data_IF_851662091238
#
_entry.id   IF_851662091238
#
_cell.length_a   1.000
_cell.length_b   1.000
_cell.length_c   1.000
_cell.angle_alpha   90.00
_cell.angle_beta   90.00
_cell.angle_gamma   90.00
#
_symmetry.space_group_name_H-M   'P 1'
#
loop_
_entity.id
_entity.type
_entity.pdbx_description
1 polymer ?
#
# COMPACT_ATOMS: atom_id res chain seq x y z
N UNK A 1 39.67 73.93 -16.79
CA UNK A 1 38.96 73.06 -17.57
C UNK A 1 38.86 71.73 -16.77
N UNK A 2 37.54 70.90 -16.36
CA UNK A 2 37.15 69.67 -17.00
C UNK A 2 37.36 68.32 -16.26
N UNK A 3 37.30 67.48 -16.07
CA UNK A 3 35.99 67.14 -15.49
C UNK A 3 35.64 66.67 -14.49
N UNK A 4 34.48 66.02 -13.75
CA UNK A 4 33.71 65.56 -13.23
C UNK A 4 33.98 64.14 -12.74
N UNK A 5 33.54 63.93 -11.19
CA UNK A 5 33.43 63.01 -10.41
C UNK A 5 32.08 62.34 -11.29
N UNK A 6 31.90 61.06 -11.12
CA UNK A 6 30.77 60.03 -10.42
C UNK A 6 31.29 58.42 -10.04
N UNK A 7 30.82 58.42 -8.70
CA UNK A 7 30.72 57.59 -8.16
C UNK A 7 29.43 56.80 -8.93
N UNK A 8 29.16 55.68 -9.55
CA UNK A 8 28.26 54.68 -9.75
C UNK A 8 28.03 54.02 -8.54
N UNK A 9 27.17 54.15 -7.29
CA UNK A 9 26.40 53.12 -6.92
C UNK A 9 25.61 52.00 -7.50
N UNK A 10 25.85 50.93 -7.84
CA UNK A 10 24.79 49.60 -7.86
C UNK A 10 23.94 49.55 -7.40
N UNK A 11 22.65 49.35 -7.94
CA UNK A 11 21.65 49.50 -6.77
C UNK A 11 21.48 47.98 -6.26
N UNK A 12 21.07 47.42 -5.10
CA UNK A 12 20.46 46.10 -4.43
C UNK A 12 18.97 45.96 -5.40
N UNK A 13 19.34 45.05 -6.39
CA UNK A 13 17.68 44.75 -6.66
C UNK A 13 17.66 43.28 -6.70
N UNK A 14 17.34 42.13 -6.21
CA UNK A 14 16.84 40.90 -6.47
C UNK A 14 17.37 39.93 -6.80
N UNK A 15 17.43 39.41 -5.65
CA UNK A 15 17.83 37.93 -6.05
C UNK A 15 16.37 37.51 -5.99
N UNK A 16 16.30 36.92 -7.82
CA UNK A 16 15.34 36.08 -8.01
C UNK A 16 15.96 35.41 -8.69
N UNK A 17 16.38 34.20 -8.00
CA UNK A 17 16.47 32.26 -7.82
C UNK A 17 15.81 31.88 -8.95
N UNK A 18 15.57 31.93 -10.48
CA UNK A 18 14.12 31.48 -10.36
C UNK A 18 14.66 29.68 -10.50
N UNK A 19 13.00 29.67 -9.31
CA UNK A 19 12.84 28.18 -9.05
C UNK A 19 12.52 27.27 -10.35
N UNK A 20 13.38 27.13 -10.94
CA UNK A 20 13.64 25.86 -11.99
C UNK A 20 12.52 24.77 -11.06
N UNK A 21 11.30 24.54 -11.94
CA UNK A 21 10.39 23.17 -11.62
C UNK A 21 11.33 22.24 -11.53
N UNK A 22 11.25 21.36 -10.09
CA UNK A 22 11.75 20.28 -9.79
C UNK A 22 11.26 18.99 -11.52
N UNK A 23 12.08 18.99 -12.23
CA UNK A 23 12.18 17.82 -13.57
C UNK A 23 11.64 17.02 -13.15
N UNK A 24 9.59 16.54 -13.53
CA UNK A 24 9.46 15.67 -12.97
C UNK A 24 9.84 14.28 -13.64
N UNK A 25 10.54 13.48 -13.21
CA UNK A 25 11.18 12.10 -13.40
C UNK A 25 10.28 10.56 -12.75
N UNK A 26 8.62 11.15 -12.76
CA UNK A 26 7.85 10.10 -12.47
C UNK A 26 7.81 9.21 -13.83
N UNK A 27 8.10 8.00 -13.32
CA UNK A 27 7.75 7.03 -14.13
C UNK A 27 6.38 6.61 -14.35
N UNK A 28 5.08 7.11 -15.14
CA UNK A 28 4.10 6.43 -15.28
C UNK A 28 3.51 5.63 -15.56
N UNK A 29 3.99 4.95 -15.54
CA UNK A 29 4.46 3.12 -15.80
C UNK A 29 4.42 2.34 -14.38
N UNK A 30 3.41 1.20 -13.64
CA UNK A 30 3.56 0.26 -12.97
C UNK A 30 4.81 -0.71 -13.28
N UNK A 31 5.52 -0.78 -12.13
CA UNK A 31 6.80 -1.62 -12.55
C UNK A 31 6.62 -2.76 -11.71
N UNK A 32 5.59 -2.91 -11.39
CA UNK A 32 5.72 -4.39 -10.49
C UNK A 32 4.30 -4.12 -9.43
N UNK A 33 3.84 -5.35 -8.62
CA UNK A 33 3.29 -5.36 -7.16
C UNK A 33 4.35 -6.41 -6.70
N UNK A 34 4.30 -5.53 -5.03
CA UNK A 34 4.95 -5.99 -3.95
C UNK A 34 3.87 -6.72 -3.27
N UNK A 35 4.36 -8.42 -3.15
CA UNK A 35 3.04 -9.02 -1.95
C UNK A 35 3.74 -9.42 -1.28
N UNK A 36 2.94 -9.71 0.14
CA UNK A 36 3.66 -10.52 0.93
C UNK A 36 2.26 -12.02 1.53
N UNK A 37 3.23 -12.76 1.50
CA UNK A 37 2.88 -14.32 1.38
C UNK A 37 2.15 -14.66 2.88
N UNK A 38 1.49 -15.41 3.21
CA UNK A 38 1.11 -16.17 4.63
C UNK A 38 1.92 -16.96 4.89
N UNK A 39 2.30 -16.95 6.02
CA UNK A 39 4.12 -17.85 6.40
C UNK A 39 5.31 -17.87 5.45
N UNK A 40 5.00 -16.80 4.43
CA UNK A 40 6.62 -16.70 4.01
C UNK A 40 7.68 -15.64 4.74
N UNK A 41 8.42 -16.07 4.69
CA UNK A 41 9.44 -15.50 5.32
C UNK A 41 9.91 -13.72 4.62
N UNK A 42 9.69 -13.49 3.35
CA UNK A 42 9.88 -12.22 2.64
C UNK A 42 8.88 -11.84 1.88
N UNK A 43 8.47 -10.70 1.56
CA UNK A 43 7.60 -10.58 -0.16
C UNK A 43 8.73 -10.60 -1.19
N UNK A 44 8.13 -10.56 -2.21
CA UNK A 44 8.55 -11.05 -3.88
C UNK A 44 7.67 -10.08 -4.38
N UNK A 45 8.90 -9.53 -5.44
CA UNK A 45 7.61 -8.29 -6.60
C UNK A 45 7.24 -9.04 -7.53
N UNK A 46 6.26 -8.86 -7.88
CA UNK A 46 5.19 -9.84 -9.41
C UNK A 46 5.50 -8.84 -10.29
N UNK A 47 6.57 -8.84 -11.34
CA UNK A 47 6.94 -7.87 -12.37
C UNK A 47 7.06 -8.28 -13.80
N UNK A 48 7.61 -7.72 -14.47
CA UNK A 48 7.79 -8.13 -15.52
C UNK A 48 9.66 -8.32 -15.95
N UNK A 49 9.40 -9.74 -16.19
CA UNK A 49 11.19 -10.05 -16.53
C UNK A 49 12.34 -9.31 -16.48
N UNK A 50 12.02 -7.96 -17.48
CA UNK A 50 13.05 -6.25 -17.57
C UNK A 50 12.98 -5.66 -16.42
N UNK A 51 11.98 -5.82 -15.50
CA UNK A 51 11.91 -5.05 -14.51
C UNK A 51 13.05 -5.03 -13.42
N UNK A 52 13.63 -6.49 -13.38
CA UNK A 52 14.81 -6.54 -12.42
C UNK A 52 16.02 -6.13 -12.50
N UNK A 53 16.32 -5.19 -13.52
CA UNK A 53 17.38 -4.43 -14.22
C UNK A 53 17.31 -3.03 -13.59
N UNK A 54 16.15 -2.35 -13.02
CA UNK A 54 15.68 -1.13 -12.68
C UNK A 54 15.28 -1.14 -11.13
N UNK A 55 14.71 -1.94 -10.70
CA UNK A 55 14.05 -2.42 -8.92
C UNK A 55 14.72 -3.43 -8.53
N UNK A 56 15.49 -3.39 -7.41
CA UNK A 56 15.99 -4.42 -6.93
C UNK A 56 14.38 -5.43 -6.61
N UNK A 57 14.39 -6.74 -7.23
CA UNK A 57 13.24 -7.78 -6.43
C UNK A 57 13.22 -8.05 -5.45
N UNK A 58 14.24 -8.34 -4.96
CA UNK A 58 14.77 -8.83 -3.61
C UNK A 58 14.86 -7.75 -2.50
N UNK A 59 15.04 -6.61 -2.79
CA UNK A 59 15.69 -5.71 -1.74
C UNK A 59 16.67 -6.12 -1.30
N UNK A 60 17.49 -6.93 -1.89
CA UNK A 60 19.08 -7.37 -1.10
C UNK A 60 20.19 -6.62 -1.07
N UNK A 61 19.75 -4.73 -1.07
CA UNK A 61 20.23 -3.66 -0.41
C UNK A 61 20.10 -3.71 1.10
N UNK A 62 19.12 -4.11 1.16
CA UNK A 62 18.35 -3.99 2.81
C UNK A 62 19.87 -4.22 3.86
N UNK A 63 19.70 -3.99 5.20
CA UNK A 63 20.64 -4.48 5.96
C UNK A 63 20.11 -5.27 6.30
N UNK A 64 21.07 -6.75 6.40
CA UNK A 64 21.66 -8.44 6.39
C UNK A 64 22.24 -8.34 8.03
N UNK A 65 21.37 -8.96 8.88
CA UNK A 65 22.01 -9.56 10.03
C UNK A 65 22.11 -11.12 9.73
N UNK A 66 23.13 -11.63 9.38
CA UNK A 66 23.02 -13.21 9.25
C UNK A 66 22.35 -13.77 10.21
N UNK A 67 21.75 -13.96 11.02
CA UNK A 67 20.79 -15.01 12.18
C UNK A 67 19.43 -14.49 11.86
N UNK A 68 18.84 -13.25 12.12
CA UNK A 68 17.84 -12.74 12.86
C UNK A 68 16.32 -12.17 11.51
N UNK A 69 17.18 -11.48 10.36
CA UNK A 69 16.24 -10.68 9.24
C UNK A 69 15.53 -11.81 7.85
N UNK A 70 15.34 -13.16 7.91
CA UNK A 70 14.60 -14.03 7.31
C UNK A 70 13.47 -13.80 7.01
N UNK A 71 12.60 -13.01 8.26
CA UNK A 71 11.28 -12.69 8.12
C UNK A 71 11.13 -11.07 8.36
N UNK A 72 10.50 -10.57 6.81
CA UNK A 72 10.08 -9.43 6.90
C UNK A 72 9.29 -9.17 5.82
N UNK A 73 8.46 -8.08 6.23
CA UNK A 73 7.20 -7.37 4.95
C UNK A 73 6.94 -6.13 4.75
N UNK A 74 6.24 -6.21 3.67
CA UNK A 74 6.12 -4.40 3.36
C UNK A 74 4.80 -4.29 4.23
N UNK A 75 4.65 -3.24 5.50
CA UNK A 75 3.18 -2.28 5.34
C UNK A 75 3.02 -1.58 5.05
N UNK A 76 3.00 -0.63 4.20
CA UNK A 76 2.63 0.23 3.22
C UNK A 76 3.70 0.95 2.03
N UNK A 77 3.31 1.38 0.81
CA UNK A 77 4.06 1.98 -0.06
C UNK A 77 3.41 3.62 -0.56
N UNK A 78 3.94 4.54 -0.67
CA UNK A 78 3.79 6.00 -0.76
C UNK A 78 4.47 6.57 -1.98
N UNK A 79 4.39 7.38 -2.64
CA UNK A 79 5.14 7.38 -3.49
C UNK A 79 6.50 7.31 -3.84
N UNK A 80 6.59 6.16 -4.15
CA UNK A 80 7.01 5.06 -4.65
C UNK A 80 8.15 5.02 -3.76
N UNK A 81 8.54 5.27 -2.41
CA UNK A 81 9.08 4.45 -1.20
C UNK A 81 8.28 3.33 -0.69
N UNK A 82 9.05 2.54 -0.11
CA UNK A 82 8.08 1.14 0.65
C UNK A 82 8.43 1.26 2.27
N UNK A 83 7.60 1.38 3.27
CA UNK A 83 7.85 1.02 4.74
C UNK A 83 7.87 -0.23 4.76
N UNK A 84 8.66 -1.16 5.79
CA UNK A 84 9.07 -2.32 5.64
C UNK A 84 9.44 -2.38 7.16
N UNK A 85 8.52 -3.40 7.71
CA UNK A 85 8.66 -4.26 8.67
C UNK A 85 10.11 -4.81 8.72
N UNK A 86 11.35 -5.63 9.30
CA UNK A 86 12.35 -6.18 9.55
C UNK A 86 12.07 -6.68 11.03
N UNK A 87 10.87 -6.74 11.26
CA UNK A 87 10.63 -7.73 13.24
C UNK A 87 11.25 -6.91 14.20
N UNK A 88 12.74 -6.18 13.90
CA UNK A 88 13.52 -6.01 14.88
C UNK A 88 12.84 -4.18 14.83
N UNK A 89 12.96 -3.41 14.00
CA UNK A 89 13.40 -2.27 12.92
C UNK A 89 12.22 -1.84 12.16
N UNK A 90 11.53 -0.67 12.14
CA UNK A 90 10.99 -0.40 10.59
C UNK A 90 12.13 0.44 10.04
N UNK A 91 11.88 -0.27 8.73
CA UNK A 91 12.74 0.58 7.72
C UNK A 91 11.80 1.03 6.40
N UNK A 92 12.11 2.30 6.01
CA UNK A 92 11.54 2.98 4.76
C UNK A 92 12.96 2.86 3.44
N UNK A 93 12.31 2.68 2.36
CA UNK A 93 12.99 1.94 1.46
C UNK A 93 12.74 2.75 0.20
N UNK A 94 13.47 3.20 -0.75
CA UNK A 94 13.61 3.50 -2.23
C UNK A 94 14.08 2.19 -2.86
N UNK A 95 13.11 1.00 -3.50
CA UNK A 95 13.87 -0.10 -4.20
C UNK A 95 14.49 0.84 -5.67
N UNK A 96 13.82 2.07 -6.23
CA UNK A 96 14.54 2.38 -7.47
C UNK A 96 15.63 2.90 -7.08
N UNK A 97 16.64 3.82 -6.24
CA UNK A 97 17.48 3.89 -5.62
C UNK A 97 18.47 3.35 -4.97
N UNK A 98 18.13 2.04 -4.12
CA UNK A 98 18.58 1.38 -3.77
C UNK A 98 19.21 2.00 -2.37
N UNK A 99 18.57 2.75 -2.09
CA UNK A 99 18.87 3.58 -0.22
C UNK A 99 17.60 3.40 0.57
N UNK A 100 18.07 3.67 2.11
CA UNK A 100 17.42 2.73 2.87
C UNK A 100 17.42 3.53 4.28
N UNK A 101 16.83 3.81 5.12
CA UNK A 101 16.95 4.24 6.25
C UNK A 101 16.35 3.68 7.23
N UNK A 102 16.42 2.91 8.81
CA UNK A 102 15.86 2.58 9.88
C UNK A 102 15.54 3.76 10.71
N UNK A 103 13.87 3.28 11.02
CA UNK A 103 13.51 4.12 11.49
C UNK A 103 13.86 4.09 12.94
N UNK A 104 14.00 5.14 13.74
CA UNK A 104 13.93 4.97 15.29
C UNK A 104 13.07 4.45 16.18
N UNK A 105 13.25 3.49 16.92
CA UNK A 105 12.20 2.65 17.82
C UNK A 105 11.47 4.20 18.66
N UNK A 106 10.24 3.40 18.58
CA UNK A 106 9.43 4.52 19.16
C UNK A 106 9.36 3.77 20.73
N UNK A 107 10.56 4.34 21.48
CA UNK A 107 10.25 4.09 23.19
C UNK A 107 9.15 3.91 23.84
N UNK A 108 7.74 4.13 23.58
CA UNK A 108 6.37 3.78 23.87
C UNK A 108 6.06 2.66 23.35
N UNK A 109 6.79 1.29 23.23
CA UNK A 109 5.28 0.26 23.46
C UNK A 109 3.97 0.62 23.40
N UNK A 110 2.85 1.36 22.55
CA UNK A 110 1.62 1.24 22.67
C UNK A 110 1.35 -0.29 22.96
N UNK A 111 1.13 -1.36 23.79
CA UNK A 111 0.49 -2.05 24.14
C UNK A 111 -0.89 -2.00 23.13
N UNK A 112 -0.67 -3.10 21.54
CA UNK A 112 -2.02 -2.96 20.99
C UNK A 112 -2.05 -3.32 19.67
N UNK A 113 -2.29 -4.07 18.82
CA UNK A 113 -2.68 -4.02 17.43
C UNK A 113 -2.29 -2.57 16.33
N UNK A 114 -1.65 -1.88 16.54
CA UNK A 114 -1.28 -0.57 15.48
C UNK A 114 -1.13 -0.86 14.39
N UNK A 115 -1.39 -0.42 12.99
CA UNK A 115 -1.27 0.50 11.69
C UNK A 115 0.08 1.19 12.14
N UNK A 116 1.13 1.25 10.80
CA UNK A 116 2.21 2.30 10.56
C UNK A 116 1.57 2.66 8.72
N UNK A 117 1.88 3.89 9.01
CA UNK A 117 1.75 4.28 7.54
C UNK A 117 2.43 5.40 6.78
N UNK A 118 2.40 5.22 5.52
CA UNK A 118 3.61 6.44 5.28
C UNK A 118 3.08 7.49 4.29
N UNK A 119 3.29 8.40 4.28
CA UNK A 119 2.84 9.72 4.01
C UNK A 119 3.66 10.51 3.22
N UNK A 120 4.36 10.10 1.34
CA UNK A 120 4.84 10.61 1.24
C UNK A 120 4.12 10.77 -0.21
N UNK A 121 4.53 12.42 -0.46
CA UNK A 121 4.13 13.25 -2.04
C UNK A 121 5.73 13.28 -2.38
N UNK A 122 6.35 13.00 -3.42
CA UNK A 122 7.62 13.86 -3.85
C UNK A 122 7.32 15.00 -4.40
N UNK A 123 6.15 15.58 -5.50
CA UNK A 123 5.94 16.74 -5.96
C UNK A 123 5.81 17.99 -4.98
N UNK A 124 5.41 16.97 -3.91
CA UNK A 124 5.08 18.53 -2.55
C UNK A 124 6.21 18.74 -1.76
N UNK A 125 6.91 17.46 -1.42
CA UNK A 125 8.29 17.47 -0.10
C UNK A 125 8.95 16.67 -0.66
N UNK A 126 10.02 16.90 -0.20
CA UNK A 126 11.30 15.56 -0.09
C UNK A 126 11.61 14.46 0.51
N UNK A 127 10.85 14.93 1.62
CA UNK A 127 10.67 14.48 3.09
C UNK A 127 8.69 13.55 3.16
N UNK A 128 9.37 12.30 3.73
CA UNK A 128 7.74 11.33 4.24
C UNK A 128 7.86 11.66 5.66
N UNK A 129 6.94 11.41 6.16
CA UNK A 129 6.56 11.32 7.23
C UNK A 129 5.64 9.80 7.37
N UNK A 130 5.64 9.62 9.18
CA UNK A 130 5.06 8.02 9.37
C UNK A 130 4.06 8.26 10.39
N UNK A 131 2.86 7.22 10.13
CA UNK A 131 2.18 7.87 11.27
C UNK A 131 1.42 6.36 11.73
N UNK A 132 1.26 6.46 13.20
CA UNK A 132 1.21 5.40 14.04
C UNK A 132 -0.53 5.64 14.14
N UNK A 133 -1.32 4.79 13.88
CA UNK A 133 -2.70 4.97 13.97
C UNK A 133 -2.81 3.59 14.93
N UNK A 134 -3.99 3.81 16.11
CA UNK A 134 -4.14 2.42 16.93
C UNK A 134 -5.26 1.73 15.83
N UNK A 135 -5.18 0.25 16.32
CA UNK A 135 -5.99 -0.41 15.36
C UNK A 135 -7.63 -0.37 16.31
N UNK A 136 -7.23 -0.04 17.98
CA UNK A 136 -8.26 -0.70 19.23
C UNK A 136 -8.29 0.58 19.75
N UNK A 137 -9.32 0.51 20.09
CA UNK A 137 -9.30 1.64 21.52
C UNK A 137 -8.67 1.28 23.22
N UNK A 138 -7.32 2.17 23.37
CA UNK A 138 -6.86 1.73 24.40
C UNK A 138 -7.63 0.55 25.48
N UNK A 139 -6.89 -0.62 25.92
CA UNK A 139 -7.97 -1.77 26.62
C UNK A 139 -8.96 -2.31 26.16
N UNK A 140 -9.02 -2.42 25.22
CA UNK A 140 -9.16 -3.79 24.34
C UNK A 140 -9.03 -4.89 24.47
N UNK A 141 -7.87 -5.16 24.91
CA UNK A 141 -7.43 -6.29 24.82
C UNK A 141 -7.15 -7.18 26.14
N UNK A 142 -8.00 -5.53 27.12
CA UNK A 142 -7.86 -6.78 28.57
C UNK A 142 -9.31 -7.72 28.46
N UNK A 143 -9.45 -8.73 29.38
CA UNK A 143 -10.15 -9.88 29.15
C UNK A 143 -11.60 -9.35 29.75
N UNK A 144 -12.84 -9.48 29.37
CA UNK A 144 -14.37 -8.83 29.55
C UNK A 144 -14.49 -8.38 31.39
N UNK A 145 -13.80 -9.26 31.83
CA UNK A 145 -14.21 -9.64 33.93
C UNK A 145 -13.45 -8.72 34.64
N UNK A 146 -12.41 -7.49 34.15
CA UNK A 146 -11.75 -6.28 35.09
C UNK A 146 -13.18 -5.17 35.30
N UNK A 147 -13.87 -5.44 36.04
CA UNK A 147 -14.65 -4.79 36.24
C UNK A 147 -14.71 -2.95 37.44
N UNK A 148 -13.92 -2.05 36.47
CA UNK A 148 -13.29 -1.00 36.88
C UNK A 148 -14.86 0.23 36.46
N UNK A 149 -14.55 1.07 37.13
CA UNK A 149 -15.23 2.17 36.84
C UNK A 149 -14.59 3.06 35.69
N UNK A 150 -13.05 2.72 35.55
CA UNK A 150 -12.20 3.32 34.29
C UNK A 150 -12.60 2.85 33.15
N UNK A 151 -13.08 1.45 33.23
CA UNK A 151 -13.41 0.35 32.31
C UNK A 151 -14.75 0.70 31.74
N UNK A 152 -15.61 0.93 32.56
CA UNK A 152 -16.95 1.20 31.68
C UNK A 152 -16.69 2.87 31.57
N UNK A 153 -16.26 3.83 32.12
CA UNK A 153 -16.40 4.82 31.53
C UNK A 153 -15.75 5.29 29.90
N UNK A 154 -14.52 4.10 30.10
CA UNK A 154 -13.72 3.58 28.62
C UNK A 154 -14.91 3.33 27.38
N UNK A 155 -16.01 2.30 27.91
CA UNK A 155 -16.91 1.91 27.02
C UNK A 155 -18.03 3.01 26.27
N UNK A 156 -18.16 3.93 27.53
CA UNK A 156 -19.04 5.31 26.61
C UNK A 156 -18.29 5.67 25.89
N UNK A 157 -17.08 6.18 25.85
CA UNK A 157 -16.21 6.86 25.29
C UNK A 157 -16.26 7.03 23.29
N UNK A 158 -16.34 8.03 22.76
CA UNK A 158 -16.57 8.33 21.58
C UNK A 158 -15.04 7.50 21.02
N UNK A 159 -14.93 7.38 19.69
CA UNK A 159 -13.82 6.36 19.01
C UNK A 159 -13.67 7.17 17.57
N UNK A 160 -12.83 7.03 17.18
CA UNK A 160 -11.83 7.73 17.86
C UNK A 160 -11.63 8.97 18.91
N UNK A 161 -11.22 9.00 19.76
CA UNK A 161 -11.28 10.58 20.70
C UNK A 161 -10.78 11.68 19.98
N UNK A 162 -11.50 12.98 20.69
CA UNK A 162 -11.06 14.15 20.18
C UNK A 162 -11.05 15.05 21.17
N UNK A 163 -9.41 15.61 21.11
CA UNK A 163 -8.56 15.26 20.28
C UNK A 163 -7.51 14.36 20.19
N UNK A 164 -7.16 13.71 19.13
CA UNK A 164 -6.61 12.43 19.01
C UNK A 164 -5.11 12.45 19.30
N UNK A 165 -4.45 12.05 19.82
CA UNK A 165 -2.95 12.21 20.10
C UNK A 165 -2.04 10.99 19.41
N UNK A 166 -1.57 11.27 18.45
CA UNK A 166 -0.85 10.32 17.58
C UNK A 166 0.81 10.60 17.34
N UNK A 167 1.64 9.61 17.49
CA UNK A 167 2.42 9.56 17.02
C UNK A 167 3.03 9.62 15.70
N UNK A 168 3.93 11.23 15.15
CA UNK A 168 4.43 11.00 14.22
C UNK A 168 5.66 11.36 13.85
N UNK A 169 6.32 9.83 12.85
CA UNK A 169 7.61 10.16 12.51
C UNK A 169 7.81 11.20 11.62
N UNK A 170 8.90 11.86 11.81
CA UNK A 170 9.30 13.19 10.37
C UNK A 170 10.56 12.59 9.93
N UNK A 171 11.23 12.62 8.53
CA UNK A 171 12.18 11.84 7.74
C UNK A 171 13.01 13.45 8.03
N UNK A 172 12.39 15.04 8.08
CA UNK A 172 13.00 15.78 8.08
C UNK A 172 13.68 16.15 9.51
N UNK A 173 13.34 15.70 10.46
CA UNK A 173 13.86 15.99 12.04
C UNK A 173 14.59 14.55 12.33
N UNK A 174 14.13 13.54 11.38
CA UNK A 174 15.05 11.95 12.14
C UNK A 174 14.36 11.85 13.66
N UNK A 175 12.69 12.56 13.69
CA UNK A 175 12.40 12.22 15.21
C UNK A 175 10.95 12.15 15.17
N UNK A 176 10.61 11.16 16.40
CA UNK A 176 8.77 11.16 16.22
C UNK A 176 8.33 12.31 17.48
N UNK A 177 7.10 12.19 17.31
CA UNK A 177 6.79 13.45 17.83
C UNK A 177 5.23 12.95 18.05
N UNK A 178 4.74 13.33 19.11
CA UNK A 178 3.61 13.21 19.62
C UNK A 178 2.91 14.48 18.47
N UNK A 179 1.61 14.32 18.08
CA UNK A 179 1.10 15.11 17.49
C UNK A 179 -0.95 15.15 17.70
N UNK A 180 -1.54 16.04 18.04
CA UNK A 180 -2.68 16.07 18.33
C UNK A 180 -3.54 16.64 17.14
N UNK A 181 -4.49 15.58 16.47
CA UNK A 181 -5.47 16.09 16.15
C UNK A 181 -6.76 16.14 16.02
N UNK A 182 -7.58 16.88 15.66
CA UNK A 182 -8.84 17.34 15.84
C UNK A 182 -10.08 16.63 15.43
N UNK A 183 -11.05 16.41 16.21
CA UNK A 183 -12.20 15.69 14.86
C UNK A 183 -12.97 16.63 14.30
N UNK A 184 -13.04 16.56 12.84
CA UNK A 184 -14.44 16.75 12.34
C UNK A 184 -15.29 15.93 12.10
N UNK A 185 -16.47 16.21 12.39
CA UNK A 185 -18.08 15.96 12.38
C UNK A 185 -17.85 14.82 12.99
N UNK A 186 -18.33 13.04 13.09
CA UNK A 186 -19.22 12.72 13.76
C UNK A 186 -18.29 11.40 14.42
N UNK A 187 -18.22 11.04 15.28
CA UNK A 187 -17.09 9.67 16.02
C UNK A 187 -17.66 8.65 14.70
N UNK A 188 -16.78 7.50 15.02
CA UNK A 188 -17.28 6.35 14.47
C UNK A 188 -18.62 5.68 15.36
N UNK A 189 -18.30 5.71 16.26
CA UNK A 189 -19.05 5.19 17.62
C UNK A 189 -18.68 5.09 19.32
N UNK A 190 -19.46 4.77 19.41
CA UNK A 190 -18.87 4.45 20.89
C UNK A 190 -17.78 3.21 21.27
N UNK A 191 -17.03 3.21 21.99
CA UNK A 191 -15.91 2.04 22.38
C UNK A 191 -16.32 0.48 22.66
N UNK A 192 -17.75 0.99 23.16
CA UNK A 192 -18.91 -0.20 23.30
C UNK A 192 -19.39 -0.60 22.45
N UNK A 193 -19.80 0.10 21.22
CA UNK A 193 -20.64 -0.32 19.90
C UNK A 193 -19.70 -1.17 19.07
N UNK A 194 -17.87 -0.52 19.27
CA UNK A 194 -17.03 -1.58 18.08
C UNK A 194 -16.39 -2.21 19.01
N UNK A 195 -16.95 -2.96 20.13
CA UNK A 195 -16.52 -4.02 20.94
C UNK A 195 -17.49 -5.35 20.18
N UNK A 196 -19.11 -4.81 20.30
CA UNK A 196 -20.06 -6.15 19.97
C UNK A 196 -19.65 -6.34 18.57
N UNK A 197 -19.26 -5.79 17.32
CA UNK A 197 -18.61 -5.60 16.03
C UNK A 197 -17.53 -6.95 16.11
N UNK A 198 -16.83 -7.57 17.29
CA UNK A 198 -16.32 -8.69 17.50
C UNK A 198 -16.53 -9.66 16.16
N UNK A 199 -16.56 -9.47 14.86
CA UNK A 199 -15.82 -10.62 14.16
C UNK A 199 -14.64 -10.92 14.70
N UNK A 200 -14.27 -12.33 14.96
CA UNK A 200 -13.08 -12.65 15.65
C UNK A 200 -12.03 -12.31 14.93
N UNK A 201 -10.64 -11.64 15.19
CA UNK A 201 -9.49 -11.70 14.45
C UNK A 201 -8.97 -12.62 14.07
N UNK A 202 -9.55 -13.65 12.92
CA UNK A 202 -9.14 -14.92 12.08
C UNK A 202 -7.94 -14.03 11.68
N UNK A 203 -6.27 -14.51 11.74
CA UNK A 203 -5.56 -14.16 11.25
C UNK A 203 -5.38 -12.56 11.02
N UNK A 204 -4.13 -12.32 11.68
CA UNK A 204 -3.32 -11.29 11.52
C UNK A 204 -3.12 -10.11 10.95
N UNK A 205 -3.22 -8.87 11.08
CA UNK A 205 -2.84 -7.63 10.59
C UNK A 205 -4.52 -7.07 10.80
N UNK A 206 -4.82 -6.18 11.95
CA UNK A 206 -6.20 -5.20 12.27
C UNK A 206 -5.77 -3.95 11.23
N UNK A 207 -6.27 -3.38 10.52
CA UNK A 207 -6.19 -2.68 9.39
C UNK A 207 -4.49 -2.70 8.54
N UNK A 208 -4.95 -2.75 6.75
CA UNK A 208 -4.70 -3.29 6.29
C UNK A 208 -3.58 -1.99 5.35
N UNK A 209 -4.63 -0.89 4.61
CA UNK A 209 -4.11 -0.24 3.70
C UNK A 209 -4.32 1.05 4.06
N UNK A 210 -3.00 1.82 3.56
CA UNK A 210 -3.31 3.35 3.89
C UNK A 210 -3.22 3.85 2.20
N UNK A 211 -3.77 4.91 2.36
CA UNK A 211 -3.12 5.92 0.67
C UNK A 211 -3.16 7.43 1.21
N UNK A 212 -1.84 7.69 1.17
CA UNK A 212 -1.69 9.37 0.60
C UNK A 212 -1.89 9.83 -0.36
N UNK A 213 -2.99 10.57 -0.22
CA UNK A 213 -3.27 11.70 -2.34
C UNK A 213 -3.55 13.11 -1.41
N UNK A 214 -2.50 13.83 -1.87
CA UNK A 214 -3.20 15.54 -1.68
C UNK A 214 -2.62 16.30 -0.28
N UNK A 215 -1.62 15.57 -0.01
CA UNK A 215 -1.48 15.94 1.85
C UNK A 215 -2.28 14.99 2.57
N UNK A 216 -3.68 14.13 2.10
CA UNK A 216 -4.01 13.74 3.22
C UNK A 216 -3.92 12.09 3.07
N UNK A 217 -3.77 11.74 4.38
CA UNK A 217 -4.09 10.11 4.59
C UNK A 217 -5.43 9.54 5.00
N UNK A 218 -5.51 8.23 3.99
CA UNK A 218 -6.76 7.58 4.16
C UNK A 218 -5.93 6.03 4.57
N UNK A 219 -7.14 5.93 6.04
CA UNK A 219 -6.31 4.24 6.68
C UNK A 219 -7.98 3.86 6.63
N UNK A 220 -7.72 2.25 6.31
CA UNK A 220 -8.88 1.46 6.33
C UNK A 220 -8.84 0.82 7.74
N UNK A 221 -9.76 1.24 8.80
CA UNK A 221 -9.92 0.78 10.30
C UNK A 221 -10.78 -0.28 10.39
N UNK A 222 -10.55 -1.06 10.87
CA UNK A 222 -11.26 -2.42 11.10
C UNK A 222 -12.23 -2.49 10.25
N UNK A 223 -12.68 -2.17 8.90
CA UNK A 223 -13.92 -2.71 8.18
C UNK A 223 -15.00 -1.88 8.55
N UNK A 224 -14.68 -0.86 9.78
CA UNK A 224 -16.41 -0.54 9.55
C UNK A 224 -16.42 1.27 9.15
N UNK A 225 -14.61 1.99 9.03
CA UNK A 225 -14.77 3.31 8.58
C UNK A 225 -13.40 3.41 8.34
N UNK A 226 -13.09 4.77 7.15
CA UNK A 226 -12.02 5.33 6.60
C UNK A 226 -11.69 6.41 7.10
N UNK A 227 -10.56 6.54 7.93
CA UNK A 227 -10.00 7.81 8.95
C UNK A 227 -9.28 8.60 7.57
N UNK A 228 -9.73 9.36 7.76
CA UNK A 228 -9.24 10.71 6.60
C UNK A 228 -8.39 11.77 7.18
N UNK A 229 -7.13 11.42 7.26
CA UNK A 229 -6.35 12.59 8.03
C UNK A 229 -5.38 13.58 7.26
N UNK A 230 -5.64 14.43 7.75
CA UNK A 230 -5.06 15.55 7.37
C UNK A 230 -3.70 16.21 7.50
N UNK A 231 -2.62 16.25 7.20
CA UNK A 231 -1.30 16.35 8.14
C UNK A 231 -0.92 17.63 8.35
N UNK A 232 -1.27 18.58 7.50
CA UNK A 232 -1.01 20.31 7.42
C UNK A 232 -2.15 21.08 8.38
N UNK A 233 -3.36 20.30 8.61
CA UNK A 233 -4.44 21.19 9.20
C UNK A 233 -4.22 20.58 10.96
N UNK A 234 -3.86 19.74 11.00
CA UNK A 234 -3.99 18.97 12.35
C UNK A 234 -5.36 18.40 12.14
N UNK A 235 -6.05 18.25 11.49
CA UNK A 235 -7.67 17.51 11.92
C UNK A 235 -7.93 16.01 10.92
N UNK A 236 -8.69 15.35 11.58
CA UNK A 236 -9.08 14.58 11.08
C UNK A 236 -10.63 13.98 11.14
N UNK A 237 -11.37 13.07 10.09
CA UNK A 237 -13.09 12.96 10.01
C UNK A 237 -12.53 11.77 9.83
N UNK A 238 -13.50 11.06 10.83
CA UNK A 238 -14.31 9.59 10.19
C UNK A 238 -15.30 9.36 8.72
N UNK A 239 -15.11 8.51 7.96
CA UNK A 239 -16.03 8.33 7.09
C UNK A 239 -16.22 7.00 7.22
N UNK A 240 -17.66 6.35 7.30
CA UNK A 240 -18.17 5.36 7.06
C UNK A 240 -17.77 4.27 5.62
N UNK A 241 -17.73 3.15 6.54
CA UNK A 241 -17.03 2.34 5.39
C UNK A 241 -18.45 1.91 4.30
N UNK A 242 -18.21 1.97 2.98
CA UNK A 242 -19.35 1.39 2.27
C UNK A 242 -19.90 -0.05 3.07
N UNK A 243 -21.10 -0.03 2.63
CA UNK A 243 -21.79 -1.76 4.03
C UNK A 243 -21.93 -2.74 2.66
N UNK A 244 -21.35 -3.90 2.96
CA UNK A 244 -20.81 -4.78 3.07
C UNK A 244 -21.53 -6.01 3.96
N UNK A 245 -21.94 -7.15 2.92
CA UNK A 245 -21.69 -8.40 3.92
C UNK A 245 -20.66 -8.92 4.82
N UNK A 246 -20.54 -8.20 6.22
CA UNK A 246 -19.07 -8.54 7.09
C UNK A 246 -18.92 -10.09 7.44
N UNK A 247 -20.70 -10.88 7.33
CA UNK A 247 -20.91 -12.31 7.88
C UNK A 247 -20.55 -12.98 6.75
N UNK A 248 -19.65 -13.00 5.43
CA UNK A 248 -19.43 -13.78 4.56
C UNK A 248 -17.92 -13.97 5.07
N UNK A 249 -17.53 -15.18 5.23
CA UNK A 249 -15.97 -15.14 5.77
C UNK A 249 -15.05 -15.04 4.24
N UNK A 250 -14.04 -14.61 4.34
CA UNK A 250 -13.19 -14.31 3.57
C UNK A 250 -13.33 -12.90 2.35
N UNK A 251 -14.08 -12.05 3.07
CA UNK A 251 -14.07 -10.83 2.36
C UNK A 251 -12.91 -9.86 2.53
N UNK A 252 -11.73 -9.62 1.82
CA UNK A 252 -10.79 -8.85 2.17
C UNK A 252 -11.08 -7.13 1.28
N UNK A 253 -11.88 -6.27 1.91
CA UNK A 253 -11.77 -5.23 1.17
C UNK A 253 -10.06 -4.44 1.22
N UNK A 254 -10.12 -3.52 0.13
CA UNK A 254 -8.74 -3.06 -0.47
C UNK A 254 -9.46 -1.40 -0.76
N UNK A 255 -8.48 -0.63 -0.30
CA UNK A 255 -8.04 0.69 0.07
C UNK A 255 -6.93 1.38 -1.11
N UNK A 256 -7.63 2.14 -1.82
CA UNK A 256 -6.26 2.18 -3.00
C UNK A 256 -6.49 3.98 -3.99
N UNK A 257 -5.45 3.94 -4.40
CA UNK A 257 -5.89 5.45 -5.23
C UNK A 257 -5.58 4.92 -6.81
N UNK A 258 -6.04 5.69 -7.39
CA UNK A 258 -6.36 5.75 -9.11
C UNK A 258 -6.84 6.71 -9.71
N UNK A 259 -6.13 7.67 -10.23
CA UNK A 259 -6.64 8.95 -11.23
C UNK A 259 -6.82 10.01 -10.14
N UNK A 260 -6.17 9.87 -9.07
CA UNK A 260 -5.55 10.79 -7.76
C UNK A 260 -7.17 10.76 -6.92
N UNK A 261 -7.70 9.89 -6.88
CA UNK A 261 -9.21 9.73 -6.45
C UNK A 261 -9.03 8.50 -5.11
N UNK A 262 -9.62 8.58 -4.24
CA UNK A 262 -9.28 7.30 -3.39
C UNK A 262 -10.52 5.94 -3.93
N UNK A 263 -9.91 5.09 -4.11
CA UNK A 263 -10.51 3.93 -4.09
C UNK A 263 -11.34 2.92 -3.11
N UNK A 264 -12.07 2.40 -2.96
CA UNK A 264 -12.76 1.27 -1.73
C UNK A 264 -12.91 -0.20 -2.57
N UNK A 265 -12.53 -0.98 -2.21
CA UNK A 265 -12.94 -2.25 -3.45
C UNK A 265 -12.93 -3.52 -2.69
N UNK A 266 -14.05 -4.09 -2.72
CA UNK A 266 -14.50 -5.74 -2.36
C UNK A 266 -15.03 -6.47 -3.60
N UNK A 267 -14.65 -7.51 -3.50
CA UNK A 267 -15.19 -8.71 -3.64
C UNK A 267 -16.05 -9.09 -2.62
N UNK A 268 -17.35 -9.62 -3.34
CA UNK A 268 -18.45 -10.37 -2.54
C UNK A 268 -18.60 -11.68 -3.10
N UNK A 269 -18.86 -12.75 -2.37
CA UNK A 269 -19.11 -13.95 -3.12
C UNK A 269 -20.91 -14.07 -3.24
N UNK A 270 -21.18 -14.51 -4.52
CA UNK A 270 -19.92 -15.03 -5.63
C UNK A 270 -19.49 -14.15 -6.53
N UNK A 271 -18.53 -13.95 -5.98
CA UNK A 271 -17.63 -13.22 -7.32
C UNK A 271 -18.14 -11.79 -7.26
N UNK A 272 -18.73 -11.20 -6.96
CA UNK A 272 -19.08 -9.80 -7.36
C UNK A 272 -18.11 -8.49 -6.94
N UNK A 273 -17.89 -8.00 -7.62
CA UNK A 273 -16.68 -6.52 -7.29
C UNK A 273 -17.79 -5.58 -7.51
N UNK A 274 -17.33 -5.03 -6.61
CA UNK A 274 -17.46 -3.64 -6.11
C UNK A 274 -16.93 -2.66 -6.08
N UNK A 275 -16.51 -1.20 -6.25
CA UNK A 275 -15.55 0.01 -6.26
C UNK A 275 -16.43 0.98 -6.25
N UNK A 276 -16.09 1.87 -4.83
CA UNK A 276 -16.83 3.01 -4.83
C UNK A 276 -16.00 4.01 -4.60
N UNK A 277 -15.70 5.17 -5.04
CA UNK A 277 -14.75 5.76 -5.36
C UNK A 277 -15.50 7.48 -4.02
N UNK A 278 -14.26 7.66 -3.24
CA UNK A 278 -14.53 8.98 -2.80
C UNK A 278 -14.94 10.01 -2.96
N UNK A 279 -15.67 10.99 -3.16
CA UNK A 279 -16.24 12.31 -3.11
C UNK A 279 -16.13 13.17 -2.37
N UNK A 280 -15.04 14.67 -2.19
CA UNK A 280 -15.41 15.11 -1.64
C UNK A 280 -15.95 16.47 -2.16
N UNK A 281 -16.21 16.48 -3.08
CA UNK A 281 -16.81 17.85 -3.56
C UNK A 281 -17.75 18.87 -3.45
N UNK A 282 -18.07 18.66 -2.14
CA UNK A 282 -19.40 19.61 -1.20
C UNK A 282 -19.47 19.78 0.10
N UNK A 283 -17.55 19.28 0.45
CA UNK A 283 -17.11 19.43 1.89
C UNK A 283 -18.00 18.24 2.68
N UNK A 284 -18.86 17.19 1.89
CA UNK A 284 -19.42 15.96 2.41
C UNK A 284 -18.18 15.02 1.73
N UNK A 285 -17.91 14.10 2.83
CA UNK A 285 -17.23 12.85 2.33
C UNK A 285 -18.25 11.95 2.33
N UNK A 286 -18.58 10.77 0.80
CA UNK A 286 -19.36 10.48 0.28
C UNK A 286 -18.62 8.90 -0.51
N UNK A 287 -19.33 8.09 -0.48
CA UNK A 287 -18.45 6.25 -0.94
C UNK A 287 -19.65 6.67 -2.20
N UNK A 288 -19.40 6.96 -3.77
CA UNK A 288 -19.96 6.64 -4.59
C UNK A 288 -19.85 5.28 -5.39
N UNK A 289 -20.99 4.56 -5.16
CA UNK A 289 -20.95 3.13 -5.83
C UNK A 289 -20.74 3.64 -7.67
N UNK A 290 -19.33 3.56 -8.33
CA UNK A 290 -18.92 3.38 -9.58
C UNK A 290 -18.92 2.44 -10.43
N UNK A 291 -18.20 1.22 -9.89
CA UNK A 291 -18.42 0.16 -10.93
C UNK A 291 -18.98 -1.31 -9.98
N UNK A 292 -19.34 -2.23 -10.58
CA UNK A 292 -20.39 -3.14 -10.00
C UNK A 292 -20.04 -4.10 -11.31
N UNK A 293 -19.62 -5.51 -11.18
CA UNK A 293 -18.94 -6.32 -11.67
C UNK A 293 -19.52 -7.68 -11.81
N UNK A 294 -19.48 -8.92 -12.67
CA UNK A 294 -19.62 -10.15 -11.99
C UNK A 294 -18.77 -10.68 -12.35
N UNK A 295 -17.84 -11.53 -11.78
CA UNK A 295 -16.55 -12.09 -11.76
C UNK A 295 -16.66 -14.02 -12.07
N UNK A 296 -17.77 -14.34 -11.61
CA UNK A 296 -18.04 -15.51 -12.09
C UNK A 296 -17.50 -16.38 -13.44
N UNK A 297 -18.48 -15.78 -14.20
CA UNK A 297 -17.59 -16.16 -16.05
C UNK A 297 -15.81 -16.32 -15.87
N UNK A 298 -15.40 -15.29 -15.09
CA UNK A 298 -13.51 -15.07 -14.92
C UNK A 298 -13.46 -16.46 -14.46
N UNK A 299 -14.20 -16.45 -13.10
CA UNK A 299 -13.53 -17.69 -12.19
C UNK A 299 -13.68 -19.12 -13.14
N UNK A 300 -14.50 -18.95 -13.56
CA UNK A 300 -14.73 -20.14 -14.58
C UNK A 300 -13.63 -20.51 -15.80
N UNK A 301 -13.30 -19.47 -16.18
CA UNK A 301 -12.47 -19.33 -17.20
C UNK A 301 -10.67 -19.64 -16.42
N UNK A 302 -10.32 -18.93 -15.89
CA UNK A 302 -9.15 -19.18 -14.75
C UNK A 302 -8.99 -20.65 -14.64
N UNK A 303 -10.12 -21.36 -13.75
CA UNK A 303 -9.82 -22.54 -12.80
C UNK A 303 -9.78 -23.54 -14.47
N UNK A 304 -9.66 -23.40 -15.51
CA UNK A 304 -9.38 -24.36 -16.55
C UNK A 304 -8.03 -24.31 -16.78
N UNK A 305 -7.01 -23.17 -16.57
CA UNK A 305 -5.96 -23.36 -17.07
C UNK A 305 -5.12 -24.13 -15.51
N UNK A 306 -5.60 -22.85 -14.52
CA UNK A 306 -5.02 -23.90 -13.20
C UNK A 306 -5.03 -25.40 -13.05
N UNK A 307 -5.71 -26.12 -13.65
CA UNK A 307 -6.17 -27.42 -13.14
C UNK A 307 -5.54 -27.95 -14.53
N UNK A 308 -5.05 -27.52 -15.50
CA UNK A 308 -4.33 -28.40 -16.54
C UNK A 308 -2.71 -27.99 -16.48
N UNK A 309 -2.76 -26.86 -15.85
CA UNK A 309 -0.98 -25.92 -15.96
C UNK A 309 -0.57 -25.86 -17.10
N UNK A 310 -1.68 -25.51 -18.39
CA UNK A 310 -1.62 -24.83 -19.97
C UNK A 310 -0.53 -23.84 -19.09
N UNK A 311 0.20 -23.65 -19.94
CA UNK A 311 1.29 -22.05 -19.81
C UNK A 311 0.00 -21.46 -20.65
N UNK A 312 -0.22 -20.25 -20.06
CA UNK A 312 -0.68 -19.04 -20.89
C UNK A 312 0.75 -18.08 -21.04
N UNK A 313 0.94 -17.47 -22.16
CA UNK A 313 2.32 -16.77 -22.30
C UNK A 313 1.80 -15.13 -21.33
N UNK A 314 2.74 -15.20 -19.99
CA UNK A 314 2.26 -14.46 -18.99
C UNK A 314 3.03 -13.29 -19.00
N UNK A 315 2.97 -12.10 -19.21
CA UNK A 315 3.95 -11.01 -19.72
C UNK A 315 4.96 -11.03 -18.32
N UNK A 316 4.51 -11.28 -16.62
CA UNK A 316 5.12 -10.88 -15.81
C UNK A 316 5.36 -12.27 -14.77
N UNK A 317 6.48 -12.62 -14.24
CA UNK A 317 7.08 -13.12 -13.33
C UNK A 317 7.45 -13.10 -11.84
N UNK A 318 7.38 -14.09 -10.83
CA UNK A 318 7.72 -13.56 -9.42
C UNK A 318 9.55 -13.49 -9.63
N UNK A 319 10.43 -12.48 -9.44
CA UNK A 319 11.80 -12.24 -8.94
C UNK A 319 12.19 -13.03 -8.04
N UNK A 320 12.51 -14.76 -7.95
CA UNK A 320 12.93 -15.22 -6.59
C UNK A 320 14.46 -15.75 -6.76
N UNK A 321 15.09 -16.17 -5.55
CA UNK A 321 16.69 -16.79 -5.33
C UNK A 321 17.03 -17.72 -6.47
N UNK A 322 16.07 -18.78 -6.57
CA UNK A 322 16.19 -19.48 -7.78
C UNK A 322 16.35 -19.12 -8.68
N UNK A 323 16.15 -18.07 -9.05
CA UNK A 323 16.08 -18.17 -10.91
C UNK A 323 17.04 -17.64 -11.29
N UNK A 324 18.26 -17.16 -10.44
CA UNK A 324 19.42 -16.52 -11.11
C UNK A 324 20.10 -17.32 -12.29
N UNK A 325 19.64 -18.88 -12.28
CA UNK A 325 20.50 -19.71 -13.06
C UNK A 325 19.84 -19.44 -14.80
N UNK A 326 18.85 -19.16 -14.42
CA UNK A 326 17.25 -19.18 -15.87
C UNK A 326 17.61 -18.23 -16.50
N UNK A 327 17.83 -16.74 -15.79
CA UNK A 327 17.66 -15.66 -16.33
C UNK A 327 18.39 -15.23 -17.61
N UNK A 328 20.06 -15.65 -17.18
CA UNK A 328 21.57 -15.95 -18.50
C UNK A 328 20.69 -16.34 -19.74
N UNK A 329 19.85 -17.13 -19.68
CA UNK A 329 19.26 -18.10 -21.04
C UNK A 329 18.31 -17.98 -21.52
N UNK A 330 17.56 -16.83 -21.18
CA UNK A 330 16.17 -16.20 -21.46
C UNK A 330 16.64 -14.70 -22.10
N UNK A 331 17.50 -14.19 -21.56
CA UNK A 331 18.13 -12.74 -22.16
C UNK A 331 18.08 -12.49 -23.54
N UNK A 332 18.30 -13.37 -24.56
CA UNK A 332 18.63 -13.53 -25.72
C UNK A 332 17.45 -13.53 -26.32
N UNK A 333 16.19 -13.82 -26.43
CA UNK A 333 14.86 -14.31 -27.05
C UNK A 333 13.88 -13.09 -26.59
N UNK A 334 14.32 -12.21 -25.60
CA UNK A 334 12.83 -11.62 -25.16
C UNK A 334 12.71 -10.42 -25.13
N UNK A 335 13.87 -9.18 -26.18
CA UNK A 335 13.67 -7.84 -26.56
C UNK A 335 12.33 -7.55 -27.29
N UNK A 336 11.21 -8.12 -28.33
CA UNK A 336 10.66 -7.26 -28.81
C UNK A 336 9.14 -8.10 -28.82
N UNK A 337 9.07 -9.32 -27.60
CA UNK A 337 7.52 -10.19 -27.60
C UNK A 337 6.82 -9.76 -26.21
N UNK A 338 7.59 -9.01 -25.32
CA UNK A 338 7.31 -9.30 -24.17
C UNK A 338 7.06 -7.09 -23.13
N UNK A 339 6.71 -6.14 -24.32
CA UNK A 339 6.37 -5.31 -23.88
C UNK A 339 4.75 -5.18 -23.69
N UNK A 340 4.46 -5.37 -22.48
CA UNK A 340 3.07 -5.31 -21.93
C UNK A 340 2.70 -3.83 -22.02
N UNK A 341 1.17 -3.02 -22.90
CA UNK A 341 0.74 -1.64 -22.13
C UNK A 341 -0.48 -2.60 -21.67
N UNK A 342 -1.24 -1.62 -20.99
CA UNK A 342 -2.45 -1.82 -21.29
C UNK A 342 -3.27 -1.49 -21.48
N UNK A 343 -2.88 -0.47 -22.81
CA UNK A 343 -3.75 -0.61 -24.08
C UNK A 343 -3.65 -1.70 -25.08
N UNK A 344 -2.11 -2.50 -24.97
CA UNK A 344 -1.86 -4.02 -26.01
C UNK A 344 -3.30 -4.51 -26.13
N UNK A 345 -3.27 -5.63 -27.57
CA UNK A 345 -4.10 -6.35 -27.54
C UNK A 345 -3.94 -7.91 -26.77
N UNK A 346 -3.35 -7.91 -25.71
CA UNK A 346 -3.48 -9.34 -25.22
C UNK A 346 -4.41 -9.52 -23.71
N UNK A 347 -5.67 -9.27 -24.57
CA UNK A 347 -7.30 -9.34 -23.71
C UNK A 347 -7.61 -11.15 -24.38
N UNK A 348 -8.04 -11.75 -23.36
CA UNK A 348 -8.78 -12.93 -23.56
C UNK A 348 -10.16 -13.01 -23.93
N UNK A 349 -11.19 -13.46 -24.87
CA UNK A 349 -12.24 -13.65 -24.85
C UNK A 349 -12.93 -14.74 -23.34
N UNK A 350 -13.78 -14.29 -22.14
CA UNK A 350 -14.14 -14.84 -21.06
C UNK A 350 -15.25 -15.96 -21.71
N UNK A 351 -14.83 -17.44 -21.82
CA UNK A 351 -15.89 -18.45 -22.44
C UNK A 351 -16.64 -18.93 -20.75
N UNK A 352 -18.03 -19.36 -20.48
CA UNK A 352 -18.13 -20.12 -19.82
C UNK A 352 -17.74 -21.11 -19.82
N UNK A 353 -17.52 -21.99 -18.65
CA UNK A 353 -16.71 -22.79 -18.07
C UNK A 353 -17.54 -23.91 -17.11
N UNK A 354 -17.79 -25.05 -16.83
CA UNK A 354 -18.12 -25.75 -15.75
C UNK A 354 -18.60 -25.41 -14.41
N UNK A 355 -19.75 -25.48 -14.09
CA UNK A 355 -19.69 -25.10 -12.73
C UNK A 355 -18.52 -25.78 -11.64
N UNK A 356 -17.58 -25.24 -10.94
CA UNK A 356 -16.85 -25.78 -10.22
C UNK A 356 -16.74 -24.99 -8.62
N UNK A 357 -16.12 -25.75 -7.19
CA UNK A 357 -16.25 -24.58 -6.49
C UNK A 357 -15.03 -24.10 -6.93
N UNK A 358 -14.95 -22.65 -6.53
CA UNK A 358 -14.32 -21.33 -6.93
C UNK A 358 -13.38 -20.95 -5.86
N UNK A 359 -12.12 -20.39 -6.23
CA UNK A 359 -11.70 -19.74 -5.11
C UNK A 359 -11.98 -18.26 -5.05
N UNK A 360 -12.19 -18.04 -3.99
CA UNK A 360 -12.52 -16.40 -4.37
C UNK A 360 -11.45 -15.27 -4.80
N UNK A 361 -11.77 -14.48 -5.65
CA UNK A 361 -10.90 -13.45 -5.98
C UNK A 361 -10.70 -11.98 -4.91
N UNK A 362 -9.06 -11.79 -4.53
CA UNK A 362 -9.13 -10.95 -4.34
C UNK A 362 -8.24 -9.92 -5.07
N UNK A 363 -8.76 -8.07 -4.40
CA UNK A 363 -7.79 -7.53 -4.79
C UNK A 363 -6.44 -7.27 -4.93
N UNK A 364 -5.57 -6.92 -5.57
CA UNK A 364 -3.68 -6.78 -5.41
C UNK A 364 -3.91 -5.26 -5.32
N UNK A 365 -4.91 -5.07 -6.12
CA UNK A 365 -4.83 -3.15 -5.93
C UNK A 365 -5.23 -2.52 -7.19
N UNK A 366 -4.84 -1.19 -7.31
CA UNK A 366 -5.28 -0.56 -8.66
C UNK A 366 -4.20 0.46 -9.03
N UNK A 367 -4.62 0.24 -10.57
CA UNK A 367 -3.47 1.11 -11.32
C UNK A 367 -3.51 2.46 -11.12
N UNK A 368 -3.03 3.04 -10.50
CA UNK A 368 -2.71 4.65 -10.31
C UNK A 368 -3.20 6.06 -11.30
N UNK A 369 -3.22 5.43 -12.52
CA UNK A 369 -3.17 6.01 -13.60
C UNK A 369 -4.13 5.45 -14.56
N UNK A 370 -4.80 4.46 -14.29
CA UNK A 370 -5.48 4.04 -15.68
C UNK A 370 -6.39 3.00 -14.85
N UNK A 371 -8.24 2.92 -15.16
CA UNK A 371 -8.88 2.51 -14.33
C UNK A 371 -8.97 0.88 -14.80
N UNK A 372 -7.72 0.72 -13.87
CA UNK A 372 -7.76 -0.97 -13.85
C UNK A 372 -7.51 -1.58 -12.53
N UNK A 373 -8.36 -2.58 -12.05
CA UNK A 373 -7.82 -3.42 -11.30
C UNK A 373 -7.08 -4.64 -10.85
N UNK A 374 -6.09 -4.81 -10.32
CA UNK A 374 -5.66 -6.19 -10.41
C UNK A 374 -6.11 -6.88 -9.38
N UNK A 375 -6.27 -8.30 -10.14
CA UNK A 375 -7.38 -9.49 -9.22
C UNK A 375 -6.15 -10.38 -8.90
N UNK A 376 -6.50 -11.21 -7.83
CA UNK A 376 -5.70 -12.70 -7.83
C UNK A 376 -6.69 -13.52 -7.29
N UNK A 377 -6.65 -14.54 -7.79
CA UNK A 377 -7.54 -15.81 -7.23
C UNK A 377 -6.48 -16.48 -6.58
N UNK A 378 -5.46 -17.60 -5.95
CA UNK A 378 -4.71 -17.94 -5.63
C UNK A 378 -3.61 -17.59 -5.90
N UNK A 379 -3.44 -17.38 -6.95
CA UNK A 379 -2.22 -16.85 -7.58
C UNK A 379 -2.09 -16.21 -8.86
N UNK A 380 -2.92 -16.36 -9.20
CA UNK A 380 -3.44 -16.04 -10.79
C UNK A 380 -3.77 -14.82 -10.90
N UNK A 381 -3.00 -13.80 -11.57
CA UNK A 381 -2.99 -12.23 -11.67
C UNK A 381 -3.48 -11.77 -12.52
N UNK A 382 -4.32 -11.32 -12.65
CA UNK A 382 -5.57 -10.63 -13.79
C UNK A 382 -4.91 -9.19 -13.99
N UNK A 383 -5.05 -8.71 -14.72
CA UNK A 383 -5.71 -6.79 -15.05
C UNK A 383 -7.37 -7.05 -15.30
N UNK A 384 -7.70 -6.21 -14.63
CA UNK A 384 -9.46 -5.90 -15.28
C UNK A 384 -9.68 -4.82 -15.13
N UNK A 385 -9.75 -4.31 -16.59
CA UNK A 385 -10.19 -2.70 -17.07
C UNK A 385 -12.26 -2.68 -16.53
N UNK A 386 -11.66 -1.91 -16.06
CA UNK A 386 -12.97 -1.18 -15.25
C UNK A 386 -14.20 -1.01 -16.28
N UNK A 387 -13.74 -0.22 -17.34
CA UNK A 387 -14.49 0.93 -18.23
C UNK A 387 -14.94 -0.18 -19.54
N UNK A 388 -14.49 -1.34 -19.53
CA UNK A 388 -14.86 -2.42 -20.88
C UNK A 388 -14.86 -3.60 -20.39
N UNK A 389 -14.85 -4.30 -19.05
CA UNK A 389 -14.55 -5.25 -18.51
C UNK A 389 -13.87 -6.32 -19.57
N UNK A 390 -12.70 -5.46 -20.15
CA UNK A 390 -11.27 -6.54 -20.75
C UNK A 390 -10.41 -7.05 -19.37
N UNK A 391 -10.25 -8.19 -20.11
CA UNK A 391 -9.45 -8.53 -18.77
C UNK A 391 -7.73 -9.34 -19.56
N UNK A 392 -6.86 -9.14 -18.79
CA UNK A 392 -5.69 -9.29 -19.34
C UNK A 392 -5.02 -10.44 -18.54
N UNK A 393 -4.52 -11.47 -18.77
CA UNK A 393 -3.85 -12.50 -17.70
C UNK A 393 -2.38 -11.74 -17.44
N UNK A 394 -1.53 -11.81 -16.05
CA UNK A 394 -0.36 -11.47 -16.09
C UNK A 394 0.67 -12.12 -15.82
N UNK A 395 0.07 -13.01 -14.78
CA UNK A 395 1.21 -14.41 -14.99
C UNK A 395 0.28 -15.01 -13.10
N UNK A 396 1.44 -16.12 -12.65
CA UNK A 396 1.24 -16.45 -11.48
C UNK A 396 2.27 -16.07 -10.69
N UNK A 397 1.81 -14.99 -9.59
CA UNK A 397 2.51 -15.26 -8.44
C UNK A 397 3.01 -15.71 -7.79
N UNK A 398 2.98 -16.93 -7.84
CA UNK A 398 3.75 -17.66 -6.39
C UNK A 398 4.68 -17.86 -6.70
N UNK A 399 6.15 -17.40 -5.51
CA UNK A 399 7.42 -17.86 -5.42
C UNK A 399 7.69 -19.02 -5.78
N UNK A 400 8.82 -19.67 -6.31
CA UNK A 400 9.43 -21.15 -6.35
C UNK A 400 9.82 -21.90 -5.05
N UNK A 401 10.33 -20.43 -3.98
CA UNK A 401 10.39 -20.75 -2.77
C UNK A 401 9.49 -21.01 -1.67
N UNK A 402 8.29 -20.64 -2.24
CA UNK A 402 6.73 -20.76 -1.28
C UNK A 402 6.25 -21.92 -1.26
N UNK A 403 6.62 -22.79 0.02
CA UNK A 403 6.53 -24.57 -0.01
C UNK A 403 4.89 -24.46 -0.26
N UNK A 404 4.81 -25.70 -0.63
CA UNK A 404 3.25 -26.05 -1.17
C UNK A 404 2.27 -26.80 -0.02
N UNK A 405 1.19 -25.91 0.80
CA UNK A 405 0.59 -26.12 1.97
C UNK A 405 -0.97 -25.39 1.38
N UNK A 406 -2.10 -26.41 1.71
CA UNK A 406 -3.15 -25.84 1.83
C UNK A 406 -3.07 -23.98 2.23
N UNK A 407 -2.95 -23.36 3.14
CA UNK A 407 -2.96 -22.36 4.25
C UNK A 407 -2.56 -21.48 3.21
N UNK A 408 -1.66 -21.60 2.40
CA UNK A 408 -0.84 -20.99 1.29
C UNK A 408 -1.76 -19.94 0.54
N UNK A 409 -1.64 -18.18 0.82
CA UNK A 409 -2.45 -17.30 0.71
C UNK A 409 -1.16 -16.01 -0.04
N UNK A 410 -1.94 -14.74 -0.51
CA UNK A 410 -1.45 -13.93 -0.23
C UNK A 410 -2.13 -13.00 0.89
N UNK A 411 -1.38 -11.89 1.88
CA UNK A 411 -1.35 -11.68 2.81
C UNK A 411 -2.04 -9.42 2.37
N UNK A 412 -0.76 -9.80 1.65
CA UNK A 412 -1.19 -8.07 1.49
C UNK A 412 0.17 -8.13 0.09
N UNK A 413 -0.60 -6.53 -0.45
CA UNK A 413 0.13 -6.00 -1.84
C UNK A 413 -0.27 -4.63 -1.72
N UNK A 414 1.05 -4.52 -2.74
CA UNK A 414 1.24 -2.69 -2.73
C UNK A 414 2.09 -2.57 -4.23
N UNK A 415 1.29 -1.97 -5.15
CA UNK A 415 1.05 -1.52 -6.66
C UNK A 415 2.43 -0.45 -6.74
N UNK A 416 3.69 -0.64 -7.24
CA UNK A 416 4.56 -0.42 -6.89
C UNK A 416 4.98 0.37 -8.46
N UNK A 417 5.18 2.05 -7.93
CA UNK A 417 5.51 3.08 -9.33
C UNK A 417 6.59 3.70 -8.67
N UNK A 418 8.10 4.20 -9.52
CA UNK A 418 9.58 3.97 -9.20
C UNK A 418 9.40 5.35 -8.98
N UNK A 419 10.10 5.88 -8.05
CA UNK A 419 10.84 7.23 -7.66
C UNK A 419 11.89 7.59 -7.71
N UNK A 420 12.60 8.09 -8.37
CA UNK A 420 13.76 8.74 -9.01
C UNK A 420 14.11 9.88 -8.05
N UNK A 421 13.38 10.11 -7.30
CA UNK A 421 13.73 11.67 -6.39
C UNK A 421 13.67 10.85 -5.10
N UNK A 422 14.99 11.84 -4.35
CA UNK A 422 15.24 11.48 -3.25
C UNK A 422 16.40 11.55 -2.64
N UNK A 423 17.14 11.77 -1.95
CA UNK A 423 18.40 11.86 -1.31
C UNK A 423 17.70 10.85 0.17
N UNK A 424 17.78 9.39 0.07
CA UNK A 424 17.56 8.86 1.25
C UNK A 424 19.00 8.76 1.84
N UNK A 425 19.22 9.11 3.11
CA UNK A 425 20.21 9.36 3.50
C UNK A 425 21.18 7.72 4.12
N UNK A 426 21.92 7.23 3.37
CA UNK A 426 22.60 5.73 4.07
C UNK A 426 23.52 6.59 5.34
N UNK A 427 22.90 5.64 6.51
CA UNK A 427 23.90 6.01 7.84
C UNK A 427 24.89 4.98 7.82
N UNK A 428 25.96 4.97 7.76
CA UNK A 428 27.68 4.67 7.80
C UNK A 428 26.95 4.38 9.35
N UNK A 429 27.23 2.90 9.45
CA UNK A 429 27.19 2.29 10.61
C UNK A 429 28.96 2.12 11.12
N UNK A 430 29.58 2.98 11.49
CA UNK A 430 30.98 3.14 11.31
C UNK A 430 31.37 4.10 12.61
N UNK A 431 31.72 3.18 14.03
CA UNK A 431 32.26 4.21 15.33
C UNK A 431 31.41 3.18 16.18
N UNK A 432 31.61 2.15 16.95
CA UNK A 432 33.15 2.63 17.40
C UNK A 432 33.62 0.78 18.02
N UNK A 433 34.48 1.00 17.73
CA UNK A 433 35.43 0.38 18.47
C UNK A 433 36.96 0.79 18.62
N UNK A 434 37.09 1.61 19.38
CA UNK A 434 38.21 2.18 19.61
C UNK A 434 39.02 1.41 20.95
#
# INVERSE_FOLDING_TARGET
MLARAARRLLPASSLLAAALPLRRTYSSKVHGIFINYVDHGRPHLFARPTSSRTVDAMLDFLPDDDRLRFWWSVLDHSGGLLLCDMTVELCVCNPATRRWTLIPRLQRQRQGKSGVYLAFDPAASPHYELIVVPAAPPGMDKPPFVDDDTSRRLLESEWPPTPWTLDVFSSRTGQWEERAFVRQGEPAGTVRSLRLHQADPICWGCQRYGVFSRGTLYVHCRGSFVLRLSLSNGAYQVISAPTYNESTRYVKPYLGRSQNMVYFGIVEVPERLRIWILDESSGRMEWILKYQDDLVPLAQHLTKYNRYDRPMDAPWIVHDVFNAEEDASAETLTKKRFEWDSDDDGFFTIKRGPKVYYKHFDILGFHPYKEVVYLTDVFGVVAYHLTNSKVQYLGKSRPRSYYQAYTNNIEESFVYTPCLLGELNEENTDENSS
#
